data_IF_073989656305
#
_entry.id   IF_073989656305
#
_cell.length_a   1.000
_cell.length_b   1.000
_cell.length_c   1.000
_cell.angle_alpha   90.00
_cell.angle_beta   90.00
_cell.angle_gamma   90.00
#
_symmetry.space_group_name_H-M   'P 1'
#
loop_
_entity.id
_entity.type
_entity.pdbx_description
1 polymer ?
#
# COMPACT_ATOMS: atom_id res chain seq x y z
N UNK A 1 -8.70 -18.93 -44.03
CA UNK A 1 -9.17 -17.85 -43.51
C UNK A 1 -8.87 -15.81 -43.40
N UNK A 2 -9.72 -15.27 -44.29
CA UNK A 2 -9.02 -14.50 -45.23
C UNK A 2 -9.19 -12.85 -44.12
N UNK A 3 -7.93 -12.66 -43.83
CA UNK A 3 -7.47 -11.50 -43.00
C UNK A 3 -8.09 -10.23 -43.47
N UNK A 4 -8.21 -10.18 -45.16
CA UNK A 4 -9.23 -9.46 -45.89
C UNK A 4 -10.18 -9.25 -45.39
N UNK A 5 -11.19 -10.67 -45.50
CA UNK A 5 -12.76 -10.34 -45.34
C UNK A 5 -12.67 -10.26 -43.39
N UNK A 6 -12.10 -10.20 -42.75
CA UNK A 6 -12.06 -9.65 -41.43
C UNK A 6 -11.80 -8.30 -41.03
N UNK A 7 -11.08 -7.79 -41.52
CA UNK A 7 -10.89 -6.97 -41.12
C UNK A 7 -11.99 -5.80 -42.21
N UNK A 8 -12.74 -5.75 -43.28
CA UNK A 8 -13.95 -5.62 -44.01
C UNK A 8 -15.08 -5.76 -43.06
N UNK A 9 -15.35 -7.16 -42.13
CA UNK A 9 -16.62 -7.31 -41.28
C UNK A 9 -16.22 -6.45 -39.91
N UNK A 10 -15.03 -6.20 -39.62
CA UNK A 10 -14.50 -5.55 -38.28
C UNK A 10 -14.78 -4.35 -38.76
N UNK A 11 -14.18 -3.25 -39.61
CA UNK A 11 -14.71 -2.18 -39.98
C UNK A 11 -16.10 -1.84 -40.70
N UNK A 12 -16.73 -2.86 -40.76
CA UNK A 12 -18.01 -2.70 -40.99
C UNK A 12 -19.11 -3.05 -39.73
N UNK A 13 -18.68 -3.60 -39.03
CA UNK A 13 -18.86 -3.78 -37.26
C UNK A 13 -18.76 -2.54 -36.93
N UNK A 14 -17.64 -2.21 -36.71
CA UNK A 14 -17.48 -0.87 -36.40
C UNK A 14 -18.16 0.35 -37.16
N UNK A 15 -18.32 0.53 -38.04
CA UNK A 15 -19.31 1.43 -38.66
C UNK A 15 -20.64 1.41 -38.65
N UNK A 16 -21.19 0.35 -38.28
CA UNK A 16 -22.47 0.19 -37.73
C UNK A 16 -22.44 0.24 -35.75
N UNK A 17 -21.60 -0.19 -35.07
CA UNK A 17 -21.35 0.18 -33.96
C UNK A 17 -21.24 1.94 -33.48
N UNK A 18 -20.68 2.77 -34.45
CA UNK A 18 -20.87 4.07 -34.22
C UNK A 18 -21.51 4.57 -34.15
N UNK A 19 -23.33 4.20 -35.12
CA UNK A 19 -24.39 4.46 -35.45
C UNK A 19 -25.11 4.52 -34.13
N UNK A 20 -25.10 3.38 -33.06
CA UNK A 20 -25.48 3.04 -31.94
C UNK A 20 -25.14 3.64 -30.70
N UNK A 21 -24.01 4.26 -31.06
CA UNK A 21 -23.32 4.99 -29.21
C UNK A 21 -24.43 5.55 -28.48
N UNK A 22 -24.04 4.98 -27.42
CA UNK A 22 -24.97 5.68 -26.46
C UNK A 22 -25.27 4.74 -24.84
N UNK A 23 -24.76 4.50 -23.94
CA UNK A 23 -25.05 3.73 -22.69
C UNK A 23 -26.59 4.09 -22.46
N UNK A 24 -27.57 2.77 -22.76
CA UNK A 24 -28.95 3.37 -22.85
C UNK A 24 -29.50 3.53 -21.40
N UNK A 25 -30.20 4.83 -20.73
CA UNK A 25 -30.45 5.35 -19.93
C UNK A 25 -31.06 4.08 -19.42
N UNK A 26 -31.76 3.04 -20.19
CA UNK A 26 -32.60 1.58 -19.41
C UNK A 26 -31.90 1.00 -18.25
N UNK A 27 -30.19 0.58 -19.71
CA UNK A 27 -29.17 -0.49 -19.09
C UNK A 27 -28.56 0.30 -17.58
N UNK A 28 -28.54 1.79 -17.09
CA UNK A 28 -27.50 2.09 -16.22
C UNK A 28 -29.09 2.15 -15.09
N UNK A 29 -30.57 2.50 -15.57
CA UNK A 29 -31.48 1.98 -14.39
C UNK A 29 -31.52 0.72 -13.82
N UNK A 30 -31.74 -0.74 -15.06
CA UNK A 30 -31.49 -1.47 -14.60
C UNK A 30 -29.94 -1.97 -13.56
N UNK A 31 -28.94 -1.69 -14.16
CA UNK A 31 -28.15 -1.61 -13.05
C UNK A 31 -27.40 -1.40 -11.99
N UNK A 32 -28.72 -0.20 -11.72
CA UNK A 32 -28.48 0.93 -10.36
C UNK A 32 -29.96 0.24 -9.15
N UNK A 33 -30.64 -0.65 -10.44
CA UNK A 33 -32.00 -1.62 -9.71
C UNK A 33 -31.48 -2.39 -9.32
N UNK A 34 -30.47 -3.68 -9.49
CA UNK A 34 -30.18 -4.80 -9.75
C UNK A 34 -28.77 -4.26 -8.07
N UNK A 35 -28.04 -3.18 -8.18
CA UNK A 35 -26.91 -3.70 -7.41
C UNK A 35 -27.69 -2.45 -5.58
N UNK A 36 -28.87 -1.88 -5.94
CA UNK A 36 -29.42 -1.39 -4.54
C UNK A 36 -30.59 -2.54 -3.83
N UNK A 37 -31.11 -3.30 -5.22
CA UNK A 37 -31.33 -4.74 -5.09
C UNK A 37 -30.66 -6.07 -4.26
N UNK A 38 -29.22 -5.65 -4.03
CA UNK A 38 -28.55 -6.69 -3.34
C UNK A 38 -28.40 -5.52 -2.06
N UNK A 39 -27.60 -4.75 -2.33
CA UNK A 39 -27.20 -3.93 -1.20
C UNK A 39 -28.62 -3.51 0.17
N UNK A 40 -29.62 -3.35 -0.35
CA UNK A 40 -30.81 -3.03 0.75
C UNK A 40 -31.07 -4.32 1.43
N UNK A 41 -31.26 -5.49 1.29
CA UNK A 41 -31.07 -6.72 1.60
C UNK A 41 -29.92 -6.93 2.74
N UNK A 42 -28.46 -6.88 1.98
CA UNK A 42 -27.69 -7.20 2.64
C UNK A 42 -27.21 -5.95 3.97
N UNK A 43 -27.98 -4.72 3.46
CA UNK A 43 -28.24 -3.35 4.64
C UNK A 43 -29.09 -4.20 5.95
N UNK A 44 -30.59 -4.78 4.92
CA UNK A 44 -31.24 -5.82 6.24
C UNK A 44 -31.03 -6.32 7.12
N UNK A 45 -30.42 -7.14 6.61
CA UNK A 45 -29.73 -8.56 6.93
C UNK A 45 -28.38 -8.40 8.28
N UNK A 46 -27.77 -7.41 7.81
CA UNK A 46 -26.88 -6.63 8.39
C UNK A 46 -27.82 -5.67 10.22
N UNK A 47 -28.69 -4.88 10.14
CA UNK A 47 -29.52 -4.42 10.81
C UNK A 47 -30.03 -5.43 12.01
N UNK A 48 -30.66 -6.44 11.09
CA UNK A 48 -30.92 -7.85 12.10
C UNK A 48 -30.10 -8.18 12.67
N UNK A 49 -28.60 -8.79 12.19
CA UNK A 49 -27.61 -9.68 12.66
C UNK A 49 -27.03 -9.03 14.20
N UNK A 50 -27.10 -7.56 13.57
CA UNK A 50 -26.65 -6.53 15.09
C UNK A 50 -27.36 -6.47 16.21
N UNK A 51 -28.57 -6.50 15.99
CA UNK A 51 -29.38 -6.73 17.24
C UNK A 51 -29.28 -8.00 18.54
N UNK A 52 -28.77 -8.96 17.41
CA UNK A 52 -29.13 -10.29 17.94
C UNK A 52 -27.89 -10.46 18.35
N UNK A 53 -26.26 -10.40 18.04
CA UNK A 53 -25.64 -10.83 18.36
C UNK A 53 -24.21 -9.29 18.70
N UNK A 54 -24.29 -9.08 19.78
CA UNK A 54 -23.85 -7.74 20.11
C UNK A 54 -22.76 -8.04 20.23
N UNK A 55 -22.03 -8.98 20.85
CA UNK A 55 -21.01 -9.62 20.97
C UNK A 55 -19.43 -9.62 19.48
N UNK A 56 -20.62 -10.13 18.84
CA UNK A 56 -19.62 -9.95 17.43
C UNK A 56 -19.42 -8.52 16.82
N UNK A 57 -20.05 -7.79 16.55
CA UNK A 57 -20.53 -7.17 16.17
C UNK A 57 -20.18 -5.50 16.72
N UNK A 58 -20.06 -5.93 18.08
CA UNK A 58 -19.53 -4.54 18.64
C UNK A 58 -18.58 -5.07 19.83
N UNK A 59 -17.77 -5.81 19.95
CA UNK A 59 -16.45 -6.48 20.36
C UNK A 59 -15.79 -5.36 21.45
N UNK A 60 -15.69 -3.85 20.81
CA UNK A 60 -14.87 -3.11 21.78
C UNK A 60 -15.79 -2.00 22.56
N UNK A 61 -17.30 -2.22 22.86
CA UNK A 61 -18.11 -1.83 23.91
C UNK A 61 -18.11 -2.73 24.28
N UNK A 62 -17.75 -4.02 24.23
CA UNK A 62 -17.48 -4.91 25.86
C UNK A 62 -16.01 -4.70 26.33
N UNK A 63 -14.98 -4.10 25.46
CA UNK A 63 -14.04 -3.55 26.34
C UNK A 63 -14.30 -2.68 27.16
N UNK A 64 -14.78 -2.06 26.55
CA UNK A 64 -14.67 -0.06 27.38
C UNK A 64 -15.88 -0.64 27.99
N UNK A 65 -16.44 -0.42 29.27
CA UNK A 65 -17.64 0.16 29.80
C UNK A 65 -18.63 1.40 29.24
N UNK A 66 -17.69 2.43 29.24
CA UNK A 66 -17.82 3.85 28.70
C UNK A 66 -18.50 4.07 27.50
N UNK A 67 -18.01 2.71 26.42
CA UNK A 67 -18.82 3.03 25.01
C UNK A 67 -20.13 2.17 24.72
N UNK A 68 -21.26 3.24 25.02
CA UNK A 68 -22.47 2.83 24.74
C UNK A 68 -22.49 2.41 23.83
N UNK A 69 -23.36 0.92 23.94
CA UNK A 69 -23.99 -0.26 22.51
C UNK A 69 -24.79 0.87 21.77
N UNK A 70 -24.83 0.44 20.43
CA UNK A 70 -25.38 1.17 19.66
C UNK A 70 -27.17 0.88 19.77
N UNK A 71 -27.96 1.82 19.18
CA UNK A 71 -29.06 1.78 19.78
C UNK A 71 -30.07 0.22 19.05
N UNK A 72 -30.77 -0.16 19.58
CA UNK A 72 -31.85 -0.97 19.18
C UNK A 72 -32.66 -0.32 17.90
N UNK A 73 -32.66 -0.87 16.61
CA UNK A 73 -33.80 -0.20 15.78
C UNK A 73 -33.39 -0.12 14.54
N UNK A 74 -34.23 0.05 13.27
CA UNK A 74 -33.40 -0.11 12.00
C UNK A 74 -33.22 0.76 11.78
N UNK A 75 -33.47 2.09 11.63
CA UNK A 75 -32.74 3.18 11.24
C UNK A 75 -32.39 4.62 12.27
N UNK A 76 -32.67 4.19 13.63
CA UNK A 76 -31.42 4.57 14.44
C UNK A 76 -30.10 4.68 14.88
N UNK A 77 -29.12 3.76 14.78
CA UNK A 77 -28.04 3.83 14.34
C UNK A 77 -27.25 4.23 13.38
N UNK A 78 -28.10 4.64 12.64
CA UNK A 78 -28.01 5.53 11.44
C UNK A 78 -27.87 6.97 11.83
N UNK A 79 -28.68 7.55 12.78
CA UNK A 79 -29.03 8.79 12.96
C UNK A 79 -27.90 9.22 13.86
N UNK A 80 -27.87 7.92 14.75
CA UNK A 80 -26.48 8.27 15.78
C UNK A 80 -25.29 8.14 15.39
N UNK A 81 -25.40 7.04 14.14
CA UNK A 81 -23.63 7.44 14.02
C UNK A 81 -23.28 8.60 13.15
N UNK A 82 -24.53 9.13 12.34
CA UNK A 82 -24.39 10.80 12.12
C UNK A 82 -24.02 11.51 12.64
N UNK A 83 -25.08 11.20 13.85
CA UNK A 83 -24.53 12.91 15.42
C UNK A 83 -23.06 12.26 15.54
N UNK A 84 -22.72 11.21 16.09
CA UNK A 84 -21.34 10.39 16.53
C UNK A 84 -20.52 11.52 15.56
N UNK A 85 -20.49 10.86 14.12
CA UNK A 85 -19.37 11.79 13.10
C UNK A 85 -19.80 13.13 12.80
N UNK A 86 -20.66 14.31 13.54
CA UNK A 86 -20.34 15.26 13.65
C UNK A 86 -19.52 15.48 14.83
N UNK A 87 -19.34 14.97 15.64
CA UNK A 87 -18.83 15.39 17.08
C UNK A 87 -17.08 15.33 16.95
N UNK A 88 -16.56 15.65 16.30
CA UNK A 88 -15.07 15.39 16.30
C UNK A 88 -14.29 15.75 18.17
N UNK A 89 -14.79 16.59 18.78
CA UNK A 89 -14.25 16.60 20.37
C UNK A 89 -14.64 15.13 21.12
N UNK A 90 -15.80 14.48 21.10
CA UNK A 90 -16.09 13.25 21.47
C UNK A 90 -15.30 12.08 20.64
N UNK A 91 -14.93 12.12 19.26
CA UNK A 91 -14.56 10.93 18.77
C UNK A 91 -12.96 11.15 19.13
N UNK A 92 -12.31 12.45 19.71
CA UNK A 92 -10.70 12.91 19.55
C UNK A 92 -10.16 11.65 21.01
N UNK A 93 -11.13 11.73 22.49
CA UNK A 93 -10.95 11.01 23.28
C UNK A 93 -10.87 9.41 23.13
N UNK A 94 -11.22 9.06 22.32
CA UNK A 94 -12.03 7.30 22.61
C UNK A 94 -11.09 6.51 21.28
N UNK A 95 -11.19 7.58 19.48
CA UNK A 95 -10.62 6.99 18.56
C UNK A 95 -8.76 6.85 18.76
N UNK A 96 -8.22 6.00 18.08
CA UNK A 96 -7.03 5.97 17.76
C UNK A 96 -6.78 6.93 16.64
N UNK A 97 -5.63 7.92 16.62
CA UNK A 97 -5.29 9.04 15.42
C UNK A 97 -5.74 8.84 14.34
N UNK A 98 -5.19 7.49 13.84
CA UNK A 98 -5.39 6.69 12.26
C UNK A 98 -6.81 6.47 12.06
N UNK A 99 -7.59 5.89 13.06
CA UNK A 99 -9.21 5.35 12.91
C UNK A 99 -9.90 6.91 12.63
N UNK A 100 -9.46 8.07 13.15
CA UNK A 100 -9.94 9.38 13.04
C UNK A 100 -9.82 10.23 11.88
N UNK A 101 -8.60 9.61 11.46
CA UNK A 101 -7.54 10.07 9.78
C UNK A 101 -8.68 9.31 8.80
N UNK A 102 -9.09 7.92 8.70
CA UNK A 102 -9.58 7.36 8.48
C UNK A 102 -11.14 8.14 7.92
N UNK A 103 -11.63 7.74 9.22
CA UNK A 103 -13.00 9.24 9.06
C UNK A 103 -13.43 10.19 8.50
N UNK A 104 -11.78 11.49 8.41
CA UNK A 104 -11.96 12.53 7.89
C UNK A 104 -11.65 12.14 6.59
N UNK A 105 -11.22 11.25 6.14
CA UNK A 105 -10.75 11.04 5.18
C UNK A 105 -12.15 10.69 3.83
N UNK A 106 -12.35 10.07 4.08
CA UNK A 106 -14.37 9.23 4.47
C UNK A 106 -15.06 10.87 3.60
N UNK A 107 -15.11 11.72 5.12
CA UNK A 107 -16.08 13.08 4.89
C UNK A 107 -15.23 14.11 4.12
N UNK A 108 -13.95 14.11 4.05
CA UNK A 108 -13.48 15.10 3.06
C UNK A 108 -14.25 14.38 1.23
N UNK A 109 -14.21 13.08 1.07
CA UNK A 109 -14.67 12.85 0.13
C UNK A 109 -16.17 13.01 -0.29
N UNK A 110 -16.92 12.92 0.64
CA UNK A 110 -18.48 13.49 0.50
C UNK A 110 -18.00 15.17 0.17
N UNK A 111 -17.40 15.70 0.98
CA UNK A 111 -17.06 17.46 0.90
C UNK A 111 -16.87 17.41 -0.42
N UNK A 112 -15.87 16.78 -0.75
CA UNK A 112 -15.97 17.35 -2.48
C UNK A 112 -16.72 17.05 -3.53
N UNK A 113 -17.15 16.03 -3.28
CA UNK A 113 -18.46 15.26 -4.56
C UNK A 113 -19.68 16.33 -4.24
N UNK A 114 -20.43 16.24 -3.04
CA UNK A 114 -21.48 16.78 -2.60
C UNK A 114 -21.60 17.95 -3.30
N UNK A 115 -20.67 18.95 -2.89
CA UNK A 115 -21.14 21.13 -3.70
C UNK A 115 -20.20 20.87 -5.29
N UNK A 116 -20.01 20.18 -5.58
CA UNK A 116 -19.64 19.91 -7.15
C UNK A 116 -20.80 19.12 -7.70
N UNK A 117 -21.22 18.19 -7.08
CA UNK A 117 -22.79 17.47 -7.98
C UNK A 117 -24.08 19.17 -7.83
N UNK A 118 -24.06 19.38 -6.96
CA UNK A 118 -25.19 20.23 -6.40
C UNK A 118 -24.61 21.45 -7.73
N UNK A 119 -23.61 21.67 -7.93
CA UNK A 119 -23.40 23.29 -8.56
C UNK A 119 -23.41 22.67 -10.14
N UNK A 120 -22.46 21.67 -10.59
CA UNK A 120 -21.98 21.70 -11.65
C UNK A 120 -23.32 21.02 -12.68
N UNK A 121 -23.66 20.00 -11.72
CA UNK A 121 -24.40 18.99 -13.08
C UNK A 121 -26.11 20.13 -13.42
N UNK A 122 -26.12 21.13 -12.48
CA UNK A 122 -27.39 22.17 -13.11
C UNK A 122 -26.88 23.01 -14.30
N UNK A 123 -25.38 22.99 -13.97
CA UNK A 123 -25.04 24.15 -15.57
C UNK A 123 -24.68 23.18 -16.54
N UNK A 124 -24.25 21.94 -16.48
CA UNK A 124 -23.71 21.07 -17.29
C UNK A 124 -24.79 20.01 -18.03
N UNK A 125 -25.74 19.75 -17.08
CA UNK A 125 -26.75 18.81 -17.90
C UNK A 125 -27.75 19.90 -18.98
N UNK A 126 -28.14 21.08 -18.63
CA UNK A 126 -28.84 21.72 -19.78
C UNK A 126 -27.91 22.28 -20.91
N UNK A 127 -26.49 22.92 -20.61
CA UNK A 127 -25.89 23.00 -21.64
C UNK A 127 -25.23 22.19 -22.60
N UNK A 128 -25.16 20.44 -22.44
CA UNK A 128 -24.85 19.43 -22.74
C UNK A 128 -26.28 19.21 -23.40
N UNK A 129 -27.31 19.10 -23.11
CA UNK A 129 -28.48 18.67 -23.71
C UNK A 129 -28.75 19.30 -24.56
N UNK A 130 -29.36 20.68 -24.44
CA UNK A 130 -29.12 21.71 -25.81
C UNK A 130 -28.37 21.96 -26.79
N UNK A 131 -27.17 20.84 -27.06
CA UNK A 131 -26.42 20.83 -28.04
C UNK A 131 -26.69 20.08 -29.21
N UNK A 132 -27.92 19.43 -29.27
CA UNK A 132 -28.57 18.71 -30.07
C UNK A 132 -27.76 18.25 -31.26
N UNK A 133 -26.91 17.35 -31.50
CA UNK A 133 -26.48 16.32 -32.41
C UNK A 133 -27.46 15.62 -32.74
N UNK A 134 -27.40 15.43 -33.84
CA UNK A 134 -28.39 13.96 -34.71
C UNK A 134 -27.94 13.02 -34.47
N UNK A 135 -26.59 12.79 -33.92
CA UNK A 135 -25.63 11.16 -34.35
C UNK A 135 -25.89 10.87 -32.47
N UNK A 136 -26.33 11.56 -31.84
CA UNK A 136 -26.38 10.93 -30.21
C UNK A 136 -27.42 10.61 -29.47
N UNK A 137 -27.61 9.46 -29.11
CA UNK A 137 -29.05 9.08 -28.45
C UNK A 137 -28.44 8.70 -26.80
N UNK A 138 -29.58 8.13 -26.40
CA UNK A 138 -29.69 7.94 -24.78
C UNK A 138 -28.67 8.72 -24.07
N UNK A 139 -27.87 8.50 -22.89
CA UNK A 139 -27.19 8.84 -21.55
C UNK A 139 -26.16 10.11 -22.39
N UNK A 140 -25.52 9.72 -23.41
CA UNK A 140 -24.51 10.42 -24.15
C UNK A 140 -24.74 11.81 -24.02
N UNK A 141 -26.42 12.48 -24.85
CA UNK A 141 -26.68 13.53 -24.98
C UNK A 141 -26.41 14.32 -23.87
N UNK A 142 -25.81 14.01 -22.46
CA UNK A 142 -25.66 14.33 -21.06
C UNK A 142 -24.04 15.12 -21.20
N UNK A 143 -23.62 14.28 -22.03
CA UNK A 143 -21.92 14.59 -21.72
C UNK A 143 -21.41 15.13 -22.96
N UNK A 144 -19.89 15.93 -22.97
CA UNK A 144 -19.77 16.92 -23.64
C UNK A 144 -18.96 16.41 -24.86
N UNK A 145 -19.80 14.86 -25.20
CA UNK A 145 -19.77 14.19 -26.72
C UNK A 145 -20.66 15.05 -27.49
N UNK A 146 -21.74 15.48 -27.10
CA UNK A 146 -23.12 16.29 -27.52
C UNK A 146 -22.35 17.58 -28.29
N UNK A 147 -21.32 18.03 -27.65
CA UNK A 147 -20.87 19.60 -28.25
C UNK A 147 -20.27 19.26 -29.32
N UNK A 148 -20.78 20.09 -30.45
CA UNK A 148 -20.13 20.23 -32.08
C UNK A 148 -18.96 21.05 -31.56
N UNK A 149 -17.84 20.77 -32.66
CA UNK A 149 -16.80 22.24 -32.79
C UNK A 149 -16.75 23.16 -33.40
N UNK A 150 -18.16 23.57 -33.74
CA UNK A 150 -18.39 24.88 -33.84
C UNK A 150 -18.89 25.87 -32.97
N UNK A 151 -19.62 24.67 -31.63
CA UNK A 151 -20.03 26.28 -30.51
C UNK A 151 -18.83 26.44 -29.51
N UNK A 152 -17.87 27.75 -29.83
CA UNK A 152 -17.45 28.10 -29.07
C UNK A 152 -17.58 28.27 -28.03
N UNK A 153 -18.99 28.96 -27.70
CA UNK A 153 -19.85 28.94 -26.19
C UNK A 153 -19.51 28.35 -25.17
N UNK A 154 -20.32 27.04 -25.55
CA UNK A 154 -20.25 25.96 -24.87
C UNK A 154 -19.46 25.13 -24.21
N UNK A 155 -18.44 25.25 -25.00
CA UNK A 155 -16.78 24.87 -24.47
C UNK A 155 -16.03 25.82 -23.74
N UNK A 156 -16.41 27.43 -23.76
CA UNK A 156 -16.19 28.39 -23.03
C UNK A 156 -16.66 28.01 -21.35
N UNK A 157 -18.02 27.27 -21.45
CA UNK A 157 -18.62 27.04 -20.44
C UNK A 157 -18.44 25.82 -19.44
N UNK A 158 -17.99 25.16 -20.14
CA UNK A 158 -17.80 23.86 -19.64
C UNK A 158 -16.09 23.84 -19.72
N UNK A 159 -15.20 24.21 -19.84
CA UNK A 159 -13.97 24.88 -19.20
C UNK A 159 -13.86 26.03 -18.47
N UNK A 160 -14.65 26.87 -17.90
CA UNK A 160 -15.13 27.85 -16.65
C UNK A 160 -15.98 26.58 -15.80
N UNK A 161 -16.59 26.08 -15.66
CA UNK A 161 -17.21 24.62 -14.67
C UNK A 161 -16.27 23.91 -14.36
N UNK A 162 -15.12 23.70 -15.18
CA UNK A 162 -14.42 22.86 -14.66
C UNK A 162 -12.71 23.70 -13.87
N UNK A 163 -12.69 24.75 -14.39
CA UNK A 163 -12.11 25.09 -13.74
C UNK A 163 -12.39 25.88 -12.11
N UNK A 164 -14.07 26.13 -11.71
CA UNK A 164 -14.47 26.25 -10.42
C UNK A 164 -14.42 24.93 -9.69
N UNK A 165 -14.45 23.79 -10.52
CA UNK A 165 -14.47 22.44 -9.72
C UNK A 165 -12.65 22.60 -9.12
N UNK A 166 -11.98 22.62 -9.90
CA UNK A 166 -10.76 22.92 -9.61
C UNK A 166 -10.68 23.13 -8.17
N UNK A 167 -10.87 24.47 -8.54
CA UNK A 167 -10.43 25.76 -7.23
C UNK A 167 -10.87 25.30 -6.17
N UNK A 168 -12.36 24.78 -5.98
CA UNK A 168 -12.71 24.10 -5.11
C UNK A 168 -12.08 23.30 -4.72
N UNK A 169 -11.92 22.06 -5.34
CA UNK A 169 -10.80 20.77 -4.49
C UNK A 169 -9.80 21.23 -4.18
N UNK A 170 -8.60 22.12 -4.92
CA UNK A 170 -7.66 22.50 -3.85
C UNK A 170 -8.05 23.50 -2.85
N UNK A 171 -8.77 24.34 -2.92
CA UNK A 171 -9.27 25.13 -1.32
C UNK A 171 -9.25 23.90 -0.31
N UNK A 172 -10.40 22.75 -0.91
CA UNK A 172 -11.09 22.16 -0.08
C UNK A 172 -9.59 21.08 0.47
N UNK A 173 -8.56 20.52 0.00
CA UNK A 173 -7.41 19.80 0.01
C UNK A 173 -6.75 20.59 0.35
N UNK A 174 -6.44 22.00 0.43
CA UNK A 174 -5.58 22.74 1.31
C UNK A 174 -5.65 22.99 2.72
N UNK A 175 -7.10 23.18 3.09
CA UNK A 175 -7.73 23.68 4.23
C UNK A 175 -7.76 22.29 4.95
N UNK A 176 -8.12 21.09 5.23
CA UNK A 176 -8.37 20.27 4.95
C UNK A 176 -6.76 19.29 5.32
N UNK A 177 -5.99 19.29 4.29
CA UNK A 177 -4.37 19.08 4.96
C UNK A 177 -3.98 20.41 6.19
N UNK A 178 -4.13 21.01 6.46
CA UNK A 178 -3.62 22.00 7.04
C UNK A 178 -4.73 21.67 8.77
N UNK A 179 -5.94 20.93 8.55
CA UNK A 179 -6.46 20.77 10.03
C UNK A 179 -6.09 19.31 10.37
N UNK A 180 -5.33 18.29 9.22
CA UNK A 180 -5.02 17.37 9.58
C UNK A 180 -3.61 17.70 10.43
N UNK A 181 -2.76 18.61 9.77
CA UNK A 181 -1.03 18.88 10.57
C UNK A 181 -1.51 19.57 11.68
N UNK A 182 -2.50 20.41 12.30
CA UNK A 182 -3.09 21.04 13.63
C UNK A 182 -3.49 19.74 14.86
N UNK A 183 -4.43 18.65 13.93
CA UNK A 183 -4.97 17.48 14.68
C UNK A 183 -3.26 16.64 15.12
N UNK A 184 -2.61 16.59 13.69
CA UNK A 184 -1.21 15.94 14.68
C UNK A 184 -0.77 16.42 15.49
N UNK A 185 -0.54 17.56 15.11
CA UNK A 185 0.49 18.22 16.54
C UNK A 185 -0.07 18.09 17.93
N UNK A 186 -1.40 18.57 18.10
CA UNK A 186 -2.25 18.63 19.08
C UNK A 186 -2.39 17.38 19.97
N UNK A 187 -2.36 15.82 18.88
CA UNK A 187 -2.21 15.11 19.30
C UNK A 187 -0.98 14.51 20.37
N UNK A 188 0.49 14.99 19.19
CA UNK A 188 1.67 14.81 20.09
C UNK A 188 2.06 15.75 20.87
N UNK A 189 1.12 16.51 20.90
CA UNK A 189 1.47 17.78 22.48
C UNK A 189 0.87 17.12 23.83
N UNK A 190 -0.11 16.07 23.36
CA UNK A 190 -0.85 15.34 25.12
C UNK A 190 0.48 14.87 25.57
N UNK A 191 0.69 14.87 27.27
CA UNK A 191 1.24 14.62 28.23
C UNK A 191 2.00 13.56 28.02
N UNK A 192 0.82 12.68 27.99
CA UNK A 192 0.70 11.21 28.24
C UNK A 192 1.67 10.53 27.37
N UNK A 193 1.98 11.15 25.97
CA UNK A 193 3.05 10.50 25.00
C UNK A 193 4.07 11.05 25.34
N UNK A 194 4.36 12.00 25.65
CA UNK A 194 5.65 12.55 26.23
C UNK A 194 6.63 11.94 27.59
N UNK A 195 5.67 11.05 28.00
CA UNK A 195 6.19 10.08 29.04
C UNK A 195 6.52 9.12 28.41
N UNK A 196 6.28 8.73 27.71
CA UNK A 196 6.98 7.27 26.20
C UNK A 196 8.50 7.69 26.08
N UNK A 197 9.01 6.45 26.78
CA UNK A 197 10.45 5.84 26.75
C UNK A 197 10.54 6.04 25.10
N UNK A 198 11.68 7.01 25.00
CA UNK A 198 11.82 6.60 23.11
C UNK A 198 12.99 5.98 22.82
N UNK A 199 12.23 4.71 22.13
CA UNK A 199 13.16 3.49 21.44
C UNK A 199 13.55 4.25 20.39
N UNK A 200 14.99 4.28 19.83
CA UNK A 200 15.67 4.30 18.41
C UNK A 200 15.96 3.14 18.22
N UNK A 201 15.59 2.53 17.04
CA UNK A 201 16.72 1.42 16.08
C UNK A 201 18.11 2.00 15.63
N UNK A 202 19.42 1.91 15.70
CA UNK A 202 20.03 2.30 14.73
C UNK A 202 20.70 0.75 13.73
N UNK A 203 20.33 1.45 12.56
CA UNK A 203 20.91 0.15 11.30
C UNK A 203 22.20 0.58 10.63
N UNK A 204 22.66 -0.65 10.44
CA UNK A 204 24.19 -0.47 9.23
C UNK A 204 25.40 0.25 10.54
N UNK A 205 25.44 -0.41 11.46
CA UNK A 205 26.48 -0.28 12.26
C UNK A 205 27.89 -1.22 11.63
N UNK A 206 28.80 -0.05 11.39
CA UNK A 206 30.08 -1.10 11.31
C UNK A 206 30.42 -2.10 12.43
N UNK A 207 30.90 -3.18 12.08
CA UNK A 207 31.42 -4.49 13.27
C UNK A 207 32.16 -4.06 13.81
N UNK A 208 33.46 -3.31 14.02
CA UNK A 208 34.05 -2.73 14.65
C UNK A 208 33.87 -2.27 15.94
N UNK A 209 32.82 -1.08 15.32
CA UNK A 209 32.03 -0.83 16.54
C UNK A 209 30.27 -1.13 17.16
N UNK A 210 30.26 -2.06 16.78
CA UNK A 210 29.09 -2.81 17.67
C UNK A 210 29.58 -3.24 18.90
N UNK A 211 30.19 -2.14 20.06
CA UNK A 211 30.15 -2.31 21.47
C UNK A 211 29.34 -1.46 22.45
N UNK A 212 28.82 -2.06 23.71
CA UNK A 212 27.66 -0.99 24.45
C UNK A 212 29.19 0.16 24.71
N UNK A 213 29.93 -0.17 25.19
CA UNK A 213 31.34 0.94 25.29
C UNK A 213 31.35 1.95 24.21
N UNK A 214 32.13 1.66 23.07
CA UNK A 214 32.12 2.46 21.88
C UNK A 214 30.60 3.41 21.27
N UNK A 215 29.57 2.78 21.45
CA UNK A 215 28.30 3.13 20.94
C UNK A 215 28.05 4.40 21.91
N UNK A 216 27.73 3.82 23.33
CA UNK A 216 28.05 4.71 23.87
C UNK A 216 28.84 6.25 24.16
N UNK A 217 30.09 5.48 23.57
CA UNK A 217 30.78 6.93 23.53
C UNK A 217 30.54 7.97 22.36
N UNK A 218 30.29 7.12 21.56
CA UNK A 218 29.97 8.24 20.26
C UNK A 218 28.86 8.77 20.33
N UNK A 219 27.53 8.10 20.88
CA UNK A 219 26.07 9.03 21.23
C UNK A 219 26.23 9.48 22.67
N UNK A 220 27.25 9.68 23.35
CA UNK A 220 27.38 10.92 24.18
C UNK A 220 27.75 12.46 24.10
N UNK A 221 27.97 12.57 22.76
CA UNK A 221 28.08 13.91 22.13
C UNK A 221 26.37 14.48 22.14
N UNK A 222 25.70 13.61 22.33
CA UNK A 222 24.12 13.91 22.36
C UNK A 222 23.62 14.12 23.77
N UNK A 223 23.57 15.27 24.14
CA UNK A 223 22.52 15.67 25.57
C UNK A 223 23.03 14.64 27.09
N UNK A 224 23.80 13.88 27.06
CA UNK A 224 23.94 13.01 28.03
C UNK A 224 23.90 11.81 27.45
N UNK A 225 23.75 11.21 26.03
CA UNK A 225 23.65 9.94 25.29
C UNK A 225 22.59 8.93 25.89
N UNK A 226 22.46 7.96 25.03
CA UNK A 226 21.43 6.79 25.30
C UNK A 226 21.83 6.13 26.84
N UNK A 227 20.84 6.42 27.89
CA UNK A 227 19.97 5.97 29.19
C UNK A 227 20.72 3.75 28.78
N UNK A 228 20.13 3.60 27.82
CA UNK A 228 20.49 2.14 27.57
C UNK A 228 20.82 2.22 26.36
N UNK A 229 21.63 0.59 25.61
CA UNK A 229 22.19 0.33 24.34
C UNK A 229 21.88 -0.84 24.69
N UNK A 230 20.73 -2.05 23.83
CA UNK A 230 20.56 -3.04 23.61
C UNK A 230 21.02 -3.50 22.51
N UNK A 231 21.90 -4.62 22.63
CA UNK A 231 22.38 -5.67 21.47
C UNK A 231 21.61 -6.38 20.85
N UNK A 232 20.67 -6.55 19.80
CA UNK A 232 19.55 -8.09 19.71
C UNK A 232 20.72 -9.05 18.96
N UNK A 233 20.30 -10.23 19.28
CA UNK A 233 21.31 -11.17 19.33
C UNK A 233 21.99 -11.53 19.78
N UNK A 234 22.80 -10.89 20.86
CA UNK A 234 24.17 -11.25 20.90
C UNK A 234 24.10 -12.49 21.39
N UNK A 235 23.76 -13.54 22.48
CA UNK A 235 23.73 -14.95 22.34
C UNK A 235 23.65 -15.95 20.97
N UNK A 236 23.15 -15.27 20.24
CA UNK A 236 23.04 -16.13 18.76
C UNK A 236 24.82 -15.48 18.28
N UNK A 237 24.83 -14.29 18.06
CA UNK A 237 26.25 -14.00 17.76
C UNK A 237 27.72 -14.68 18.17
N UNK A 238 27.63 -14.62 19.58
CA UNK A 238 28.83 -15.06 20.65
C UNK A 238 28.99 -16.93 19.94
N UNK A 239 27.69 -17.63 20.14
CA UNK A 239 27.70 -19.13 19.44
C UNK A 239 28.09 -19.05 17.92
N UNK A 240 28.15 -17.60 17.35
CA UNK A 240 28.92 -17.93 15.57
C UNK A 240 30.43 -17.53 15.42
N UNK A 241 30.83 -16.51 16.94
CA UNK A 241 32.15 -16.46 16.63
C UNK A 241 33.04 -17.91 17.41
N UNK A 242 31.97 -18.09 18.38
CA UNK A 242 32.82 -19.37 18.80
C UNK A 242 33.08 -20.53 17.80
N UNK A 243 31.94 -20.72 16.52
CA UNK A 243 31.81 -21.85 15.86
C UNK A 243 32.60 -20.96 14.81
N UNK A 244 32.97 -19.99 14.42
CA UNK A 244 33.92 -19.15 13.55
C UNK A 244 35.59 -19.49 14.28
N UNK A 245 36.00 -19.25 15.23
CA UNK A 245 37.35 -19.94 16.16
C UNK A 245 37.37 -21.32 15.91
N UNK A 246 36.54 -22.20 16.21
CA UNK A 246 36.95 -23.81 15.53
C UNK A 246 37.38 -23.49 14.20
N UNK A 247 36.60 -23.23 13.03
CA UNK A 247 36.99 -23.43 11.88
C UNK A 247 38.39 -22.78 11.57
N UNK A 248 38.77 -21.86 12.20
CA UNK A 248 39.78 -21.13 12.07
C UNK A 248 40.64 -21.83 12.73
N UNK A 249 40.71 -22.76 13.53
CA UNK A 249 41.81 -23.86 14.17
C UNK A 249 41.63 -24.72 13.18
N UNK A 250 40.73 -25.45 12.87
CA UNK A 250 40.97 -26.53 11.62
C UNK A 250 41.23 -26.14 10.40
N UNK A 251 41.14 -24.73 9.65
CA UNK A 251 41.71 -24.33 8.98
C UNK A 251 43.47 -24.33 9.24
N UNK A 252 43.60 -24.10 10.36
CA UNK A 252 45.51 -24.28 10.10
C UNK A 252 46.08 -25.33 10.95
N UNK A 253 45.16 -26.45 11.21
CA UNK A 253 45.38 -28.15 11.45
C UNK A 253 45.77 -28.85 10.07
N UNK A 254 44.64 -28.04 9.31
CA UNK A 254 44.73 -28.51 7.65
C UNK A 254 45.87 -27.96 6.92
N UNK A 255 46.48 -26.85 7.30
CA UNK A 255 47.49 -26.25 6.39
C UNK A 255 48.66 -26.21 7.47
N UNK A 256 48.72 -27.40 8.44
CA UNK A 256 50.10 -27.57 9.10
C UNK A 256 50.20 -29.41 8.07
N UNK A 257 49.31 -29.85 8.08
CA UNK A 257 49.03 -31.21 7.87
C UNK A 257 49.11 -31.33 6.19
N UNK A 258 49.66 -30.48 5.63
CA UNK A 258 49.70 -30.05 4.18
C UNK A 258 50.71 -31.34 3.72
N UNK A 259 49.72 -32.55 2.78
CA UNK A 259 49.73 -33.57 1.92
C UNK A 259 51.50 -33.57 1.10
N UNK A 260 52.30 -34.24 1.82
CA UNK A 260 53.74 -34.20 0.41
C UNK A 260 53.28 -35.18 -0.13
N UNK A 261 54.15 -34.90 -1.39
CA UNK A 261 54.35 -35.69 -2.50
C UNK A 261 54.64 -37.27 -2.86
N UNK A 262 54.03 -38.17 -1.87
CA UNK A 262 55.40 -39.57 -1.43
C UNK A 262 54.53 -40.78 -2.46
N UNK A 263 55.87 -41.10 -3.29
CA UNK A 263 55.63 -41.79 -4.60
C UNK A 263 55.28 -43.57 -4.20
N UNK A 264 54.65 -43.87 -2.90
CA UNK A 264 54.07 -45.16 -2.34
C UNK A 264 53.27 -45.49 -1.92
N UNK A 265 52.25 -45.00 -2.12
CA UNK A 265 50.74 -45.16 -1.68
C UNK A 265 49.96 -45.71 -2.71
N UNK A 266 48.59 -46.27 -1.93
CA UNK A 266 47.88 -47.04 -2.83
C UNK A 266 46.99 -46.13 -3.55
N UNK A 267 46.83 -44.71 -2.80
CA UNK A 267 45.62 -44.06 -3.51
C UNK A 267 46.34 -43.07 -4.35
N UNK A 268 46.33 -42.77 -5.70
CA UNK A 268 46.77 -42.06 -6.60
C UNK A 268 46.92 -40.12 -5.91
N UNK A 269 48.25 -39.43 -5.79
CA UNK A 269 48.84 -38.70 -5.48
C UNK A 269 47.82 -37.48 -5.51
N UNK A 270 47.86 -36.70 -6.85
CA UNK A 270 46.60 -36.51 -7.48
C UNK A 270 44.85 -36.27 -6.62
N UNK A 271 44.74 -37.71 -6.63
CA UNK A 271 42.95 -37.56 -6.29
C UNK A 271 43.07 -37.18 -4.26
N UNK A 272 44.83 -37.37 -3.85
CA UNK A 272 44.37 -36.90 -2.43
C UNK A 272 44.81 -35.60 -2.48
N UNK A 273 45.55 -34.63 -3.73
CA UNK A 273 45.83 -33.38 -3.62
C UNK A 273 44.30 -32.23 -3.78
N UNK A 274 43.69 -33.19 -4.68
CA UNK A 274 42.28 -32.64 -5.42
C UNK A 274 41.56 -32.51 -3.88
N UNK A 275 41.49 -33.84 -3.31
CA UNK A 275 40.42 -33.97 -2.28
C UNK A 275 41.13 -32.52 -0.96
N UNK A 276 41.96 -32.50 -1.11
CA UNK A 276 42.60 -31.35 0.25
C UNK A 276 42.14 -30.13 -0.94
N UNK A 277 42.26 -29.74 -1.52
CA UNK A 277 42.69 -27.72 -2.15
C UNK A 277 40.38 -28.24 -1.86
N UNK A 278 39.84 -29.67 -2.35
CA UNK A 278 38.51 -28.95 -2.32
C UNK A 278 37.90 -29.09 -0.80
N UNK A 279 38.43 -29.74 0.07
CA UNK A 279 38.23 -29.56 1.60
C UNK A 279 38.86 -28.11 2.37
N UNK A 280 40.03 -27.86 1.67
CA UNK A 280 40.20 -26.47 2.04
C UNK A 280 39.11 -25.33 1.50
N UNK A 281 39.23 -25.28 0.26
CA UNK A 281 38.21 -24.01 -0.24
C UNK A 281 36.66 -24.47 0.31
N UNK A 282 36.07 -25.99 0.45
CA UNK A 282 34.83 -25.78 1.31
C UNK A 282 34.95 -25.47 2.77
N UNK A 283 35.59 -25.28 2.97
CA UNK A 283 36.34 -25.18 4.99
C UNK A 283 36.21 -23.00 4.42
N UNK A 284 37.00 -22.63 3.78
CA UNK A 284 37.28 -21.07 3.70
C UNK A 284 36.05 -20.88 2.98
N UNK A 285 35.31 -21.59 2.74
CA UNK A 285 33.92 -20.70 2.02
C UNK A 285 32.75 -20.18 3.52
N UNK A 286 32.88 -21.38 4.06
CA UNK A 286 32.32 -21.77 5.26
C UNK A 286 32.02 -20.59 6.16
N UNK A 287 34.08 -20.64 6.34
CA UNK A 287 34.16 -19.41 7.23
C UNK A 287 33.51 -17.85 6.36
N UNK A 288 34.16 -17.83 5.31
CA UNK A 288 33.57 -16.40 4.73
C UNK A 288 31.96 -16.29 5.03
N UNK A 289 31.39 -17.49 4.73
CA UNK A 289 30.50 -16.81 4.71
C UNK A 289 29.69 -16.97 6.36
N UNK A 290 29.89 -17.76 7.47
CA UNK A 290 29.72 -17.29 8.71
C UNK A 290 30.11 -15.45 9.06
N UNK A 291 31.54 -15.33 8.99
CA UNK A 291 31.60 -13.82 8.94
C UNK A 291 30.58 -13.04 7.98
N UNK A 292 30.46 -13.32 6.87
CA UNK A 292 29.56 -12.70 6.55
C UNK A 292 28.23 -12.82 7.32
N UNK A 293 27.71 -13.76 7.76
CA UNK A 293 26.54 -13.74 8.25
C UNK A 293 26.82 -12.59 9.92
N UNK A 294 27.80 -13.11 10.64
CA UNK A 294 28.29 -12.59 11.86
C UNK A 294 28.46 -10.50 11.64
N UNK A 295 29.13 -10.15 10.66
CA UNK A 295 29.05 -9.15 9.92
C UNK A 295 27.32 -8.42 10.02
N UNK A 296 26.34 -9.35 9.57
CA UNK A 296 24.99 -8.94 9.54
C UNK A 296 24.04 -8.86 10.77
N UNK A 297 24.55 -9.87 11.97
CA UNK A 297 24.08 -9.86 12.84
C UNK A 297 24.65 -8.64 13.93
N UNK A 298 25.32 -8.48 13.52
CA UNK A 298 26.49 -7.00 14.28
C UNK A 298 26.52 -5.67 13.50
N UNK A 299 24.98 -5.40 12.99
CA UNK A 299 24.44 -4.13 12.37
C UNK A 299 23.42 -3.64 12.79
N UNK A 300 23.06 -3.80 13.85
CA UNK A 300 22.11 -3.21 14.39
C UNK A 300 21.86 -3.32 16.49
N UNK A 301 21.54 -2.12 16.71
CA UNK A 301 21.23 -1.88 18.04
C UNK A 301 20.21 -1.03 18.77
N UNK A 302 19.91 -1.16 19.57
CA UNK A 302 18.45 -0.28 19.84
C UNK A 302 19.40 0.52 21.37
N UNK A 303 18.96 1.51 20.79
CA UNK A 303 19.03 2.80 22.22
C UNK A 303 18.03 3.25 23.07
N UNK A 304 18.10 3.29 24.23
CA UNK A 304 16.50 4.16 25.24
C UNK A 304 17.23 5.20 25.78
N UNK A 305 16.30 6.16 25.49
CA UNK A 305 16.82 7.40 25.64
C UNK A 305 15.45 7.90 27.08
N UNK A 306 15.99 8.70 27.70
CA UNK A 306 15.56 9.78 29.25
C UNK A 306 14.41 10.27 28.17
N UNK A 307 15.05 11.11 26.82
CA UNK A 307 14.30 12.31 26.59
C UNK A 307 14.12 12.29 25.47
N UNK A 308 12.37 12.07 24.76
CA UNK A 308 11.92 12.07 23.45
C UNK A 308 13.15 13.15 22.54
N UNK A 309 13.11 14.75 23.12
CA UNK A 309 13.82 15.48 22.26
C UNK A 309 15.42 15.20 22.13
N UNK A 310 16.13 14.23 22.51
CA UNK A 310 17.61 13.56 22.38
C UNK A 310 17.32 12.29 21.38
N UNK A 311 16.48 11.82 21.83
CA UNK A 311 15.59 10.84 20.73
C UNK A 311 15.23 11.41 19.05
N UNK A 312 14.64 12.43 19.34
CA UNK A 312 14.21 12.94 17.65
C UNK A 312 15.58 13.60 17.46
N UNK A 313 16.43 14.55 18.06
CA UNK A 313 17.68 14.90 17.74
C UNK A 313 18.57 13.96 16.97
N UNK A 314 18.60 12.83 17.95
CA UNK A 314 19.54 11.66 16.86
C UNK A 314 18.80 11.23 15.66
N UNK A 315 17.21 11.15 15.53
CA UNK A 315 16.63 10.62 14.21
C UNK A 315 17.01 11.86 13.12
N UNK A 316 17.13 13.10 13.50
CA UNK A 316 17.52 13.81 12.48
C UNK A 316 18.84 13.99 12.15
N UNK A 317 19.87 13.78 12.90
CA UNK A 317 21.26 14.04 13.30
C UNK A 317 21.99 12.95 12.27
N UNK A 318 23.23 12.94 11.40
CA UNK A 318 23.92 11.98 11.01
C UNK A 318 24.56 11.80 12.06
N UNK A 319 25.36 10.45 12.71
CA UNK A 319 26.24 10.48 13.01
C UNK A 319 27.67 9.70 12.35
N UNK A 320 27.60 9.64 11.23
CA UNK A 320 28.63 8.80 10.47
C UNK A 320 28.71 10.11 9.03
N UNK A 321 30.46 9.90 8.66
CA UNK A 321 30.34 10.48 7.37
C UNK A 321 30.11 9.97 6.32
N UNK A 322 29.96 8.94 6.57
CA UNK A 322 29.94 7.79 5.28
C UNK A 322 28.28 7.81 4.94
N UNK A 323 28.04 7.71 3.78
CA UNK A 323 26.33 7.59 3.61
C UNK A 323 26.05 5.78 3.57
N UNK A 324 24.76 5.85 4.63
CA UNK A 324 24.23 4.93 5.07
C UNK A 324 24.70 3.59 6.09
N UNK A 325 25.72 4.87 6.83
CA UNK A 325 26.19 4.08 7.89
C UNK A 325 25.58 4.87 9.13
N UNK A 326 25.23 3.86 10.61
CA UNK A 326 24.58 4.63 11.57
C UNK A 326 23.12 4.92 10.96
N UNK A 327 22.18 4.22 10.59
CA UNK A 327 21.16 4.84 10.06
C UNK A 327 19.85 5.07 11.25
N UNK A 328 19.22 6.11 11.92
CA UNK A 328 18.40 5.79 13.08
C UNK A 328 17.15 5.61 12.60
N UNK A 329 16.25 5.32 13.07
CA UNK A 329 14.47 4.98 12.47
C UNK A 329 14.21 4.65 14.39
N UNK A 330 12.89 5.04 13.94
CA UNK A 330 11.89 5.32 15.07
C UNK A 330 11.12 3.68 14.81
N UNK A 331 11.02 2.78 15.40
CA UNK A 331 10.20 1.65 15.46
C UNK A 331 9.94 1.25 16.63
N UNK A 332 8.49 0.25 17.13
CA UNK A 332 8.06 -0.31 17.61
C UNK A 332 9.02 -1.72 17.99
N UNK A 333 9.75 -1.71 19.63
CA UNK A 333 10.18 -2.91 19.83
C UNK A 333 9.46 -4.33 19.35
N UNK A 334 8.30 -4.32 19.93
CA UNK A 334 7.34 -5.33 19.48
C UNK A 334 7.09 -5.69 18.27
N UNK A 335 7.46 -5.00 17.05
CA UNK A 335 7.08 -5.14 15.32
C UNK A 335 8.78 -5.20 14.90
N UNK A 336 9.72 -5.98 15.40
CA UNK A 336 10.79 -5.93 14.97
C UNK A 336 11.15 -6.29 13.87
N UNK A 337 10.71 -6.31 12.78
CA UNK A 337 10.60 -7.35 11.42
C UNK A 337 12.08 -7.71 11.31
N UNK A 338 12.63 -9.58 10.95
CA UNK A 338 13.43 -9.96 10.95
C UNK A 338 14.24 -9.59 9.40
N UNK A 339 13.54 -8.40 8.73
CA UNK A 339 14.31 -8.32 7.37
C UNK A 339 14.93 -7.01 7.56
N UNK A 340 15.13 -6.45 8.92
CA UNK A 340 16.08 -5.39 9.01
C UNK A 340 17.98 -6.04 9.19
N UNK A 341 17.40 -7.48 9.17
CA UNK A 341 19.43 -7.67 9.73
C UNK A 341 19.56 -8.10 7.63
N UNK A 342 18.56 -7.59 7.16
CA UNK A 342 19.18 -8.37 5.23
C UNK A 342 20.33 -7.49 5.45
N UNK A 343 21.29 -7.78 4.12
CA UNK A 343 21.95 -6.63 3.60
C UNK A 343 21.51 -5.89 2.72
N UNK A 344 22.27 -4.47 2.42
CA UNK A 344 21.59 -3.55 1.90
C UNK A 344 21.41 -4.33 0.20
N UNK A 345 22.00 -4.69 -0.48
CA UNK A 345 22.41 -5.51 -1.65
C UNK A 345 21.03 -6.58 -1.58
N UNK A 346 20.78 -7.22 -0.78
CA UNK A 346 19.41 -7.73 -0.58
C UNK A 346 17.71 -7.44 -0.79
N UNK A 347 18.17 -6.29 0.17
CA UNK A 347 17.34 -5.37 0.14
C UNK A 347 16.95 -4.41 -0.72
N UNK A 348 18.01 -4.10 -1.74
CA UNK A 348 17.68 -3.84 -3.58
C UNK A 348 17.55 -4.41 -4.19
N UNK A 349 17.99 -5.61 -4.35
CA UNK A 349 17.64 -6.77 -5.33
C UNK A 349 16.08 -6.81 -4.87
N UNK A 350 15.45 -7.10 -3.36
CA UNK A 350 14.17 -7.84 -3.22
C UNK A 350 13.30 -6.30 -3.87
N UNK A 351 13.42 -5.35 -3.25
CA UNK A 351 12.70 -3.71 -4.07
C UNK A 351 12.67 -3.93 -5.14
N UNK A 352 13.41 -4.23 -5.96
CA UNK A 352 13.64 -4.12 -7.46
C UNK A 352 12.98 -5.21 -8.15
N UNK A 353 12.75 -6.69 -7.20
CA UNK A 353 12.10 -8.24 -7.73
C UNK A 353 10.72 -7.42 -7.59
N UNK A 354 10.51 -7.16 -6.32
CA UNK A 354 9.15 -6.90 -6.22
C UNK A 354 8.29 -5.52 -7.00
N UNK A 355 9.12 -4.80 -7.40
CA UNK A 355 8.88 -3.64 -8.57
C UNK A 355 8.77 -4.62 -9.79
N UNK A 356 9.75 -5.27 -10.17
CA UNK A 356 9.54 -5.94 -11.84
C UNK A 356 8.39 -7.17 -11.70
N UNK A 357 8.03 -7.67 -10.26
CA UNK A 357 7.01 -8.45 -10.83
C UNK A 357 5.67 -7.41 -10.37
N UNK A 358 5.42 -6.23 -9.64
CA UNK A 358 4.47 -5.39 -9.62
C UNK A 358 4.25 -5.26 -11.09
N UNK A 359 5.02 -4.75 -11.84
CA UNK A 359 5.04 -4.32 -13.24
C UNK A 359 4.39 -5.39 -13.89
N UNK A 360 5.10 -6.75 -14.14
CA UNK A 360 4.56 -7.82 -14.69
C UNK A 360 2.86 -8.11 -14.67
N UNK A 361 2.42 -7.69 -13.22
CA UNK A 361 1.74 -8.14 -12.56
C UNK A 361 0.66 -6.96 -13.35
N UNK A 362 1.01 -6.19 -13.72
CA UNK A 362 -0.13 -4.86 -14.13
C UNK A 362 0.11 -5.21 -15.45
N UNK A 363 0.54 -5.59 -15.88
CA UNK A 363 0.79 -5.93 -17.89
C UNK A 363 -0.26 -6.75 -18.05
N UNK A 364 0.08 -7.87 -17.03
CA UNK A 364 -0.90 -8.99 -16.79
C UNK A 364 -2.21 -8.80 -17.05
N UNK A 365 -2.91 -7.42 -15.79
CA UNK A 365 -3.84 -7.15 -15.34
C UNK A 365 -4.79 -6.59 -16.66
N UNK A 366 -3.97 -6.40 -17.45
CA UNK A 366 -4.71 -5.44 -18.63
C UNK A 366 -5.51 -6.41 -19.49
N UNK A 367 -5.05 -7.80 -19.26
CA UNK A 367 -6.44 -8.63 -19.86
C UNK A 367 -7.38 -9.16 -19.54
N UNK A 368 -7.89 -9.07 -18.21
CA UNK A 368 -8.91 -8.99 -17.83
C UNK A 368 -9.66 -7.84 -17.45
N UNK A 369 -9.09 -6.88 -17.74
CA UNK A 369 -9.52 -5.50 -17.37
C UNK A 369 -10.01 -5.35 -19.10
N UNK A 370 -9.37 -5.63 -20.21
CA UNK A 370 -9.24 -5.82 -21.42
C UNK A 370 -10.70 -6.40 -21.75
N UNK A 371 -10.79 -7.86 -21.07
CA UNK A 371 -12.00 -8.89 -21.37
C UNK A 371 -13.38 -8.41 -20.55
N UNK A 372 -13.41 -7.25 -19.72
CA UNK A 372 -13.91 -6.98 -18.64
C UNK A 372 -14.81 -5.55 -19.35
N UNK A 373 -14.00 -4.72 -20.47
CA UNK A 373 -14.32 -3.36 -20.72
C UNK A 373 -14.81 -4.56 -22.51
N UNK A 374 -14.63 -5.55 -22.99
CA UNK A 374 -15.38 -6.01 -24.08
C UNK A 374 -16.78 -6.66 -23.64
N UNK A 375 -16.88 -6.95 -22.53
CA UNK A 375 -17.96 -7.67 -21.76
C UNK A 375 -19.22 -6.55 -21.70
N UNK A 376 -18.76 -4.81 -21.24
CA UNK A 376 -19.32 -4.13 -20.83
C UNK A 376 -20.09 -3.53 -22.24
N UNK A 377 -19.32 -3.55 -23.15
CA UNK A 377 -19.42 -2.94 -24.83
C UNK A 377 -19.82 -4.65 -25.65
N UNK A 378 -21.24 -5.18 -25.28
CA UNK A 378 -21.46 -6.35 -26.45
C UNK A 378 -22.37 -5.85 -27.44
N UNK A 379 -22.50 -4.93 -27.96
CA UNK A 379 -22.88 -4.55 -29.00
C UNK A 379 -21.83 -4.27 -29.93
N UNK A 380 -20.70 -4.30 -29.55
CA UNK A 380 -19.63 -5.08 -30.90
C UNK A 380 -19.31 -6.19 -30.95
N UNK A 381 -19.52 -7.27 -29.76
CA UNK A 381 -19.74 -8.72 -30.40
C UNK A 381 -20.65 -8.96 -30.83
N UNK A 382 -21.74 -8.73 -30.99
CA UNK A 382 -22.80 -8.89 -31.09
C UNK A 382 -22.82 -9.08 -32.99
N UNK A 383 -22.23 -8.22 -33.47
CA UNK A 383 -21.60 -8.35 -35.00
C UNK A 383 -20.72 -9.29 -35.34
N UNK A 384 -19.68 -10.08 -34.23
CA UNK A 384 -19.22 -11.07 -34.39
C UNK A 384 -19.89 -12.47 -34.29
N UNK A 385 -20.91 -12.51 -34.04
CA UNK A 385 -20.94 -14.16 -33.47
C UNK A 385 -22.74 -13.83 -33.57
N UNK A 386 -23.77 -14.74 -34.17
CA UNK A 386 -24.84 -14.34 -34.62
C UNK A 386 -25.54 -15.04 -33.38
N UNK A 387 -24.51 -16.10 -32.19
CA UNK A 387 -25.71 -16.46 -31.58
C UNK A 387 -26.17 -15.83 -29.96
N UNK A 388 -25.34 -14.44 -30.70
CA UNK A 388 -25.68 -13.08 -29.21
C UNK A 388 -27.49 -13.01 -29.93
N UNK A 389 -27.72 -12.84 -31.18
CA UNK A 389 -29.14 -12.37 -31.65
C UNK A 389 -30.01 -13.06 -30.35
N UNK A 390 -29.83 -13.98 -29.71
CA UNK A 390 -30.63 -15.07 -29.20
C UNK A 390 -31.36 -14.65 -27.91
N UNK A 391 -30.07 -13.31 -26.95
CA UNK A 391 -30.71 -12.62 -26.26
C UNK A 391 -31.72 -11.27 -25.82
N UNK A 392 -32.10 -11.15 -24.94
CA UNK A 392 -33.45 -10.18 -24.86
C UNK A 392 -32.63 -8.59 -24.69
N UNK A 393 -33.02 -7.25 -25.35
CA UNK A 393 -32.45 -6.47 -24.86
C UNK A 393 -32.32 -5.81 -23.56
N UNK A 394 -33.28 -6.59 -22.66
CA UNK A 394 -33.32 -6.22 -21.54
C UNK A 394 -32.21 -7.06 -21.11
N UNK A 395 -31.91 -8.22 -21.55
CA UNK A 395 -30.52 -9.43 -20.47
C UNK A 395 -29.58 -8.39 -21.17
N UNK A 396 -29.14 -8.42 -22.26
CA UNK A 396 -28.42 -7.33 -22.75
C UNK A 396 -28.15 -5.71 -22.28
N UNK A 397 -28.77 -5.43 -21.84
CA UNK A 397 -28.66 -4.04 -20.82
C UNK A 397 -28.57 -4.39 -19.22
N UNK A 398 -28.99 -5.65 -18.81
CA UNK A 398 -28.66 -5.67 -17.27
C UNK A 398 -27.12 -6.28 -17.38
N UNK A 399 -26.28 -7.23 -18.57
CA UNK A 399 -24.88 -7.54 -19.00
C UNK A 399 -23.91 -6.55 -18.92
N UNK A 400 -24.52 -5.25 -19.37
CA UNK A 400 -23.54 -4.70 -20.03
C UNK A 400 -23.48 -3.62 -18.69
N UNK A 401 -24.97 -3.56 -17.83
CA UNK A 401 -24.79 -2.92 -16.96
C UNK A 401 -23.90 -2.83 -15.55
N UNK A 402 -23.65 -4.33 -15.25
CA UNK A 402 -23.47 -5.51 -14.37
C UNK A 402 -21.71 -6.31 -14.53
#
# INVERSE_FOLDING_TARGET
MDFAALNETVNDAAGKAHKNEGLSAQSFLISLAVSAGIFIPVVYIFTFLKDINHKLFQPQCLADPDLLPLPKGRTLWVKQLWKFMKDDTELAGRLSLDCRFFLRLLRVAVKLFMPIAVIILPILLPVNYTADSIKVGGLDRFSISNIQKEQHIRWWITAFAATLANIHIWRLLLVEFRLVVKTRQNYFHEWFLAQKVATIVVTNIPPGMWNDQSLRQIYSAFNGGPVDVILPQQDVCDNKELKLSTLLRDLDTMMRIRPQISRTSIVPSSIRLMAYFRNKGLLECRIRNLQRDIERTKSIALFHFSDLFTAHLLLQARASSIPLELEAHETDVETLDPAIYYSKLSKTLRSVSILVTLNVLAVLWAIPISLTGLLSQLVYLDSINSHLHNLSDDQLGAIQGF
#
